data_IF_634263334745
#
_entry.id   IF_634263334745
#
_cell.length_a   1.000
_cell.length_b   1.000
_cell.length_c   1.000
_cell.angle_alpha   90.00
_cell.angle_beta   90.00
_cell.angle_gamma   90.00
#
_symmetry.space_group_name_H-M   'P 1'
#
loop_
_entity.id
_entity.type
_entity.pdbx_description
1 polymer ?
#
# COMPACT_ATOMS: atom_id res chain seq x y z
N UNK A 1 -10.56 -2.25 -33.74
CA UNK A 1 -9.30 -1.18 -34.16
C UNK A 1 -8.50 -0.91 -33.00
N UNK A 2 -7.59 -1.95 -33.11
CA UNK A 2 -6.45 -1.93 -31.41
C UNK A 2 -6.04 -0.49 -32.01
N UNK A 3 -5.71 0.38 -30.86
CA UNK A 3 -5.18 1.63 -30.60
C UNK A 3 -3.49 1.44 -30.68
N UNK A 4 -3.01 2.03 -31.48
CA UNK A 4 -1.57 2.22 -31.70
C UNK A 4 -0.70 2.03 -30.54
N UNK A 5 0.47 1.58 -29.85
CA UNK A 5 1.08 1.76 -28.69
C UNK A 5 1.76 3.02 -28.68
N UNK A 6 2.10 4.06 -28.17
CA UNK A 6 2.69 5.14 -27.43
C UNK A 6 4.48 4.85 -28.05
N UNK A 7 5.02 5.63 -28.76
CA UNK A 7 6.26 5.15 -29.10
C UNK A 7 7.33 5.29 -27.53
N UNK A 8 6.88 6.13 -26.67
CA UNK A 8 7.56 6.08 -25.58
C UNK A 8 6.71 6.18 -24.31
N UNK A 9 6.80 5.08 -23.10
CA UNK A 9 5.52 5.01 -22.28
C UNK A 9 6.33 6.04 -21.05
N UNK A 10 6.07 6.74 -19.97
CA UNK A 10 6.64 6.81 -18.89
C UNK A 10 5.70 6.14 -18.18
N UNK A 11 6.27 5.05 -17.36
CA UNK A 11 5.57 4.04 -16.28
C UNK A 11 5.22 5.15 -15.60
N UNK A 12 5.88 6.05 -14.76
CA UNK A 12 4.81 6.89 -13.47
C UNK A 12 3.99 8.09 -13.82
N UNK A 13 4.06 7.98 -15.10
CA UNK A 13 2.38 8.31 -15.57
C UNK A 13 1.09 7.78 -15.74
N UNK A 14 1.66 6.54 -16.71
CA UNK A 14 0.91 5.27 -16.44
C UNK A 14 0.25 4.56 -15.36
N UNK A 15 1.04 4.53 -14.35
CA UNK A 15 0.70 4.09 -12.50
C UNK A 15 -0.16 5.26 -12.24
N UNK A 16 -0.28 6.26 -12.53
CA UNK A 16 -1.04 7.29 -12.21
C UNK A 16 -2.51 7.62 -12.95
N UNK A 17 -2.63 7.48 -13.99
CA UNK A 17 -3.54 6.87 -14.92
C UNK A 17 -4.32 5.70 -14.47
N UNK A 18 -3.79 4.36 -13.93
CA UNK A 18 -4.35 3.73 -13.51
C UNK A 18 -4.91 3.88 -11.92
N UNK A 19 -4.29 4.59 -11.05
CA UNK A 19 -4.51 4.47 -9.85
C UNK A 19 -5.72 5.23 -9.78
N UNK A 20 -6.19 6.48 -10.76
CA UNK A 20 -6.69 7.33 -10.61
C UNK A 20 -8.33 6.71 -11.24
N UNK A 21 -7.78 5.60 -12.09
CA UNK A 21 -8.82 4.62 -12.53
C UNK A 21 -9.49 3.69 -11.87
N UNK A 22 -8.47 2.88 -10.63
CA UNK A 22 -9.29 2.25 -9.88
C UNK A 22 -9.51 3.20 -8.54
N UNK A 23 -9.58 4.26 -8.39
CA UNK A 23 -10.10 4.80 -7.60
C UNK A 23 -11.72 5.15 -7.87
N UNK A 24 -11.80 5.94 -9.14
CA UNK A 24 -13.10 6.40 -9.60
C UNK A 24 -13.90 4.96 -9.89
N UNK A 25 -13.33 3.87 -10.24
CA UNK A 25 -13.70 2.40 -10.81
C UNK A 25 -14.39 1.68 -9.34
N UNK A 26 -13.53 1.87 -8.43
CA UNK A 26 -13.82 1.48 -6.91
C UNK A 26 -13.49 0.13 -7.07
N UNK A 27 -12.05 -0.15 -8.06
CA UNK A 27 -11.79 -1.44 -8.36
C UNK A 27 -11.18 -2.47 -6.93
N UNK A 28 -10.59 -1.75 -6.31
CA UNK A 28 -10.15 -2.75 -4.85
C UNK A 28 -11.39 -3.05 -4.32
N UNK A 29 -12.32 -2.45 -4.00
CA UNK A 29 -13.79 -2.83 -3.00
C UNK A 29 -14.67 -4.08 -4.02
N UNK A 30 -14.37 -3.55 -5.46
CA UNK A 30 -14.83 -4.49 -6.43
C UNK A 30 -14.63 -5.97 -6.51
N UNK A 31 -13.63 -5.63 -6.63
CA UNK A 31 -12.32 -7.12 -6.21
C UNK A 31 -12.88 -8.04 -4.44
N UNK A 32 -13.71 -7.62 -3.85
CA UNK A 32 -13.76 -8.10 -2.85
C UNK A 32 -15.36 -8.41 -2.81
N UNK A 33 -16.33 -7.58 -3.04
CA UNK A 33 -17.82 -7.73 -3.01
C UNK A 33 -18.21 -8.88 -4.03
N UNK A 34 -17.29 -8.67 -4.77
CA UNK A 34 -17.94 -9.77 -6.53
C UNK A 34 -17.53 -10.97 -5.97
N UNK A 35 -16.91 -11.47 -4.44
CA UNK A 35 -16.53 -12.80 -4.67
C UNK A 35 -17.82 -13.50 -3.11
N UNK A 36 -18.03 -14.78 -3.03
CA UNK A 36 -18.56 -15.40 -2.42
C UNK A 36 -17.69 -14.73 -0.93
N UNK A 37 -18.40 -14.90 0.31
CA UNK A 37 -17.95 -14.74 1.83
C UNK A 37 -17.41 -16.13 1.98
N UNK A 38 -18.21 -17.31 1.95
CA UNK A 38 -17.74 -18.73 1.81
C UNK A 38 -16.60 -19.08 1.75
N UNK A 39 -15.90 -18.33 0.50
CA UNK A 39 -14.88 -19.12 -0.34
C UNK A 39 -13.69 -17.81 -0.03
N UNK A 40 -13.28 -17.35 1.15
CA UNK A 40 -12.67 -16.27 2.05
C UNK A 40 -11.15 -16.73 2.51
N UNK A 41 -10.39 -16.01 2.20
CA UNK A 41 -8.82 -15.83 1.94
C UNK A 41 -8.52 -14.47 3.09
N UNK A 42 -8.12 -14.44 4.09
CA UNK A 42 -7.75 -13.34 5.26
C UNK A 42 -6.29 -13.20 5.06
N UNK A 43 -6.05 -11.46 4.59
CA UNK A 43 -4.32 -11.43 4.63
C UNK A 43 -4.30 -10.31 5.60
N UNK A 44 -3.24 -10.62 6.71
CA UNK A 44 -2.56 -9.65 7.45
C UNK A 44 -1.34 -8.97 6.83
N UNK A 45 -1.36 -7.95 6.66
CA UNK A 45 0.23 -7.33 6.83
C UNK A 45 0.76 -6.69 7.98
N UNK A 46 1.78 -6.83 8.72
CA UNK A 46 3.08 -6.69 9.16
C UNK A 46 3.59 -5.10 9.62
N UNK A 47 2.70 -4.57 10.20
CA UNK A 47 2.93 -2.56 9.92
C UNK A 47 4.30 -2.66 9.84
N UNK A 48 4.50 -1.65 8.70
CA UNK A 48 5.89 -1.23 8.75
C UNK A 48 5.95 -0.11 10.04
N UNK A 49 7.48 0.27 10.56
CA UNK A 49 7.62 1.08 11.13
C UNK A 49 7.72 2.58 10.45
N UNK A 50 6.80 3.64 10.95
CA UNK A 50 6.45 5.00 10.18
C UNK A 50 7.89 5.99 10.64
N UNK A 51 9.01 5.37 9.99
CA UNK A 51 10.35 6.40 10.47
C UNK A 51 10.87 7.12 9.11
N UNK A 52 10.85 6.55 8.02
CA UNK A 52 11.08 7.14 7.03
C UNK A 52 10.59 6.83 5.58
N UNK A 53 10.83 7.16 4.37
CA UNK A 53 10.72 6.99 3.08
C UNK A 53 10.91 5.12 3.11
N UNK A 54 10.38 4.29 2.29
CA UNK A 54 10.24 2.59 1.87
C UNK A 54 11.74 2.27 1.02
N UNK A 55 12.46 1.93 1.65
CA UNK A 55 13.55 1.19 0.80
C UNK A 55 13.10 0.07 0.19
N UNK A 56 13.94 -0.31 -1.43
CA UNK A 56 13.76 -1.39 -2.30
C UNK A 56 13.02 -2.63 -1.61
N UNK A 57 13.92 -2.81 -0.33
CA UNK A 57 13.47 -4.22 0.27
C UNK A 57 12.35 -4.51 0.64
N UNK A 58 11.36 -3.49 1.24
CA UNK A 58 10.02 -2.82 1.22
C UNK A 58 8.84 -3.06 -0.29
N UNK A 59 9.89 -2.63 -1.30
CA UNK A 59 8.68 -2.61 -1.97
C UNK A 59 8.60 -4.32 -2.86
N UNK A 60 10.15 -5.13 -2.64
CA UNK A 60 10.20 -6.60 -2.98
C UNK A 60 8.99 -7.01 -1.89
N UNK A 61 9.09 -7.03 -0.65
CA UNK A 61 8.32 -7.67 0.19
C UNK A 61 6.96 -7.18 -0.10
N UNK A 62 6.12 -6.33 -0.60
CA UNK A 62 4.97 -5.82 -1.14
C UNK A 62 4.45 -6.70 -2.08
N UNK A 63 5.29 -6.93 -2.98
CA UNK A 63 5.24 -7.15 -4.41
C UNK A 63 4.77 -8.56 -4.30
N UNK A 64 5.41 -9.32 -3.32
CA UNK A 64 5.65 -10.85 -2.72
C UNK A 64 4.57 -11.24 -2.41
N UNK A 65 3.44 -10.31 -1.46
CA UNK A 65 2.74 -10.55 -0.73
C UNK A 65 1.62 -10.57 -1.73
N UNK A 66 1.76 -9.20 -2.55
CA UNK A 66 0.41 -9.21 -3.25
C UNK A 66 0.31 -10.13 -4.51
N UNK A 67 1.61 -10.22 -4.54
CA UNK A 67 1.47 -11.77 -5.80
C UNK A 67 0.25 -12.59 -5.03
N UNK A 68 0.67 -13.11 -3.99
CA UNK A 68 -0.63 -14.33 -3.07
C UNK A 68 -1.84 -13.87 -3.30
N UNK A 69 -2.13 -12.56 -2.61
CA UNK A 69 -3.55 -12.14 -2.60
C UNK A 69 -4.06 -11.74 -4.14
N UNK A 70 -3.66 -11.21 -4.80
CA UNK A 70 -3.82 -11.54 -6.38
C UNK A 70 -4.53 -13.18 -6.50
N UNK A 71 -3.19 -14.14 -6.45
CA UNK A 71 -3.60 -15.41 -7.07
C UNK A 71 -5.12 -15.44 -6.34
N UNK A 72 -4.88 -15.58 -4.77
CA UNK A 72 -5.84 -15.98 -4.55
C UNK A 72 -7.60 -15.34 -5.24
N UNK A 73 -7.66 -14.06 -5.37
CA UNK A 73 -8.48 -13.48 -6.15
C UNK A 73 -8.83 -14.26 -7.10
N UNK A 74 -8.07 -14.07 -8.08
CA UNK A 74 -8.30 -15.38 -9.26
C UNK A 74 -8.56 -16.68 -9.33
N UNK A 75 -8.70 -16.97 -8.32
CA UNK A 75 -9.26 -18.50 -7.70
C UNK A 75 -10.04 -18.58 -7.13
N UNK A 76 -10.99 -17.17 -7.35
CA UNK A 76 -12.09 -16.64 -6.82
C UNK A 76 -12.46 -16.77 -5.16
N UNK A 77 -11.36 -16.60 -4.33
CA UNK A 77 -11.50 -16.15 -3.15
C UNK A 77 -11.87 -14.33 -3.06
N UNK A 78 -12.42 -14.45 -2.02
CA UNK A 78 -12.77 -13.01 -1.17
C UNK A 78 -11.59 -12.68 -0.23
N UNK A 79 -10.68 -12.21 -1.09
CA UNK A 79 -9.38 -11.72 -0.35
C UNK A 79 -9.82 -10.24 0.83
N UNK A 80 -10.10 -10.56 1.95
CA UNK A 80 -9.88 -9.55 3.19
C UNK A 80 -8.57 -9.12 3.84
N UNK A 81 -8.00 -8.06 3.04
CA UNK A 81 -6.95 -7.63 3.33
C UNK A 81 -6.65 -6.57 4.68
N UNK A 82 -6.00 -6.53 5.59
CA UNK A 82 -5.75 -6.07 6.74
C UNK A 82 -4.48 -5.47 6.62
N UNK A 83 -3.86 -3.81 6.69
CA UNK A 83 -2.50 -3.28 7.02
C UNK A 83 -2.75 -2.45 8.28
N UNK A 84 -1.10 -2.00 8.41
CA UNK A 84 -1.61 -0.54 8.92
C UNK A 84 0.20 -0.17 9.44
N UNK A 85 0.25 0.74 10.15
CA UNK A 85 1.43 1.08 10.15
C UNK A 85 1.70 1.38 11.76
N UNK A 86 3.35 1.07 12.23
CA UNK A 86 3.80 1.06 13.74
C UNK A 86 4.23 2.28 13.47
N UNK A 87 3.50 3.35 14.12
CA UNK A 87 3.57 4.61 14.40
C UNK A 87 4.29 5.10 16.40
N UNK A 88 4.42 3.84 16.91
CA UNK A 88 4.99 4.12 17.95
C UNK A 88 6.26 3.82 18.39
N UNK A 89 7.29 4.20 19.49
CA UNK A 89 8.79 4.19 20.01
C UNK A 89 9.47 4.93 18.99
N UNK A 90 10.71 5.18 19.71
CA UNK A 90 11.92 5.87 20.01
C UNK A 90 12.02 5.76 18.12
N UNK A 91 12.04 5.35 17.32
CA UNK A 91 12.73 5.00 15.94
C UNK A 91 11.12 6.30 15.04
N UNK A 92 10.47 6.16 15.34
CA UNK A 92 9.23 7.08 15.04
C UNK A 92 9.49 8.70 15.83
N UNK A 93 9.75 8.90 16.72
CA UNK A 93 9.50 9.61 18.16
C UNK A 93 10.64 10.70 17.71
N UNK A 94 12.18 10.08 17.13
CA UNK A 94 13.23 10.88 16.75
C UNK A 94 13.21 11.52 15.29
N UNK A 95 12.52 10.91 14.12
CA UNK A 95 11.75 10.78 12.91
C UNK A 95 10.85 12.75 12.86
N UNK A 96 9.93 12.20 13.96
CA UNK A 96 9.26 13.31 14.00
C UNK A 96 9.79 14.74 14.70
N UNK A 97 10.36 14.63 15.70
CA UNK A 97 11.40 15.26 16.66
C UNK A 97 12.49 15.77 15.37
N UNK A 98 12.99 15.31 14.61
CA UNK A 98 14.06 16.07 13.48
C UNK A 98 13.12 17.13 12.06
N UNK A 99 11.37 16.53 12.16
CA UNK A 99 10.99 16.69 10.98
C UNK A 99 10.04 18.44 11.71
N UNK A 100 10.10 18.13 12.79
CA UNK A 100 9.41 19.16 13.48
C UNK A 100 10.27 20.59 13.95
N UNK A 101 11.73 19.84 14.30
CA UNK A 101 13.05 20.44 14.70
C UNK A 101 12.79 20.44 16.02
N UNK A 102 12.50 19.98 16.71
CA UNK A 102 12.40 19.86 18.03
C UNK A 102 13.82 19.27 18.65
N UNK A 103 14.07 19.93 19.80
CA UNK A 103 15.95 19.98 20.08
C UNK A 103 15.79 19.21 21.75
N UNK A 104 14.71 19.66 22.31
CA UNK A 104 14.65 19.10 23.61
C UNK A 104 13.18 18.83 24.36
N UNK A 105 13.00 17.62 24.66
CA UNK A 105 11.82 17.22 26.12
C UNK A 105 10.76 19.01 26.04
N UNK A 106 11.04 20.28 26.68
CA UNK A 106 10.73 21.15 26.56
C UNK A 106 9.73 21.34 25.95
N UNK A 107 10.10 21.12 24.40
CA UNK A 107 9.89 21.75 23.33
C UNK A 107 8.36 20.58 22.30
N UNK A 108 8.21 19.77 23.24
CA UNK A 108 7.74 18.30 22.99
C UNK A 108 6.61 18.62 23.80
N UNK A 109 6.86 19.21 25.42
CA UNK A 109 5.75 19.56 26.23
C UNK A 109 5.25 20.72 26.13
N UNK A 110 5.27 22.07 24.85
CA UNK A 110 5.25 23.38 24.84
C UNK A 110 3.80 23.24 24.07
#
# INVERSE_FOLDING_TARGET
MYKDLPENISLPELEKEIINFWENDKTFEKSIESKSPDKSFTFYEGPPTANGLPGIHHVIARTVKDLFCRYKSMQGYQVNRKAGWDTHGLPVEIEVEKSLGLKSKADIEA
#
